data_IF_540888024827
#
_entry.id   IF_540888024827
#
_cell.length_a   1.000
_cell.length_b   1.000
_cell.length_c   1.000
_cell.angle_alpha   90.00
_cell.angle_beta   90.00
_cell.angle_gamma   90.00
#
_symmetry.space_group_name_H-M   'P 1'
#
loop_
_entity.id
_entity.type
_entity.pdbx_description
1 polymer ?
#
# COMPACT_ATOMS: atom_id res chain seq x y z
N UNK A 1 -24.54 -17.85 -5.69
CA UNK A 1 -23.15 -17.83 -5.34
C UNK A 1 -22.61 -17.03 -5.23
N UNK A 2 -21.91 -17.05 -6.54
CA UNK A 2 -21.34 -16.57 -7.73
C UNK A 2 -21.13 -14.43 -7.37
N UNK A 3 -22.58 -13.96 -8.26
CA UNK A 3 -22.76 -12.88 -7.84
C UNK A 3 -21.86 -11.99 -6.22
N UNK A 4 -22.24 -12.64 -4.99
CA UNK A 4 -21.44 -12.42 -3.77
C UNK A 4 -20.20 -12.62 -3.89
N UNK A 5 -19.67 -13.10 -4.56
CA UNK A 5 -17.80 -13.16 -4.51
C UNK A 5 -17.30 -12.28 -5.03
N UNK A 6 -18.12 -12.10 -6.52
CA UNK A 6 -17.70 -11.44 -7.39
C UNK A 6 -17.79 -9.81 -6.54
N UNK A 7 -19.00 -9.45 -5.91
CA UNK A 7 -19.21 -8.39 -5.15
C UNK A 7 -18.10 -8.32 -4.32
N UNK A 8 -17.52 -9.16 -3.79
CA UNK A 8 -16.66 -9.01 -2.36
C UNK A 8 -15.35 -8.92 -2.86
N UNK A 9 -14.71 -9.51 -4.14
CA UNK A 9 -13.89 -9.49 -5.10
C UNK A 9 -13.40 -8.31 -5.50
N UNK A 10 -14.55 -7.44 -6.00
CA UNK A 10 -14.79 -6.07 -6.39
C UNK A 10 -14.47 -4.83 -5.30
N UNK A 11 -14.87 -5.11 -4.30
CA UNK A 11 -15.16 -4.59 -3.06
C UNK A 11 -13.21 -5.01 -2.40
N UNK A 12 -12.31 -6.19 -2.42
CA UNK A 12 -11.59 -6.18 -2.23
C UNK A 12 -9.94 -6.12 -3.16
N UNK A 13 -10.35 -5.24 -4.17
CA UNK A 13 -9.72 -5.04 -5.25
C UNK A 13 -9.69 -3.15 -4.84
N UNK A 14 -11.05 -2.50 -4.48
CA UNK A 14 -10.63 -1.20 -4.80
C UNK A 14 -10.15 -0.92 -3.37
N UNK A 15 -10.57 -1.63 -1.97
CA UNK A 15 -10.06 -1.55 -0.96
C UNK A 15 -8.08 -1.55 -0.80
N UNK A 16 -7.73 -2.67 -1.80
CA UNK A 16 -6.22 -2.66 -2.17
C UNK A 16 -5.81 -1.87 -2.73
N UNK A 17 -6.70 -1.66 -4.07
CA UNK A 17 -6.40 0.40 -4.46
C UNK A 17 -6.17 1.09 -4.04
N UNK A 18 -7.10 1.61 -2.76
CA UNK A 18 -7.44 2.65 -2.01
C UNK A 18 -6.04 2.63 -0.81
N UNK A 19 -5.17 0.98 -0.50
CA UNK A 19 -4.55 0.39 0.58
C UNK A 19 -3.25 0.72 -0.04
N UNK A 20 -3.72 1.04 -1.27
CA UNK A 20 -2.04 1.43 -1.70
C UNK A 20 -1.27 2.69 -1.90
N UNK A 21 -2.14 3.71 -1.60
CA UNK A 21 -2.49 4.62 -1.45
C UNK A 21 -2.02 5.02 0.40
N UNK A 22 -2.74 4.84 0.86
CA UNK A 22 -2.58 4.63 2.08
C UNK A 22 -1.50 4.05 3.02
N UNK A 23 -0.54 5.12 3.90
CA UNK A 23 0.66 4.14 4.36
C UNK A 23 0.72 2.76 4.85
N UNK A 24 -0.38 2.82 5.76
CA UNK A 24 -1.16 1.48 6.38
C UNK A 24 -1.66 -0.06 6.26
N UNK A 25 -1.25 0.20 4.81
CA UNK A 25 -1.86 -0.89 4.14
C UNK A 25 -1.16 -1.11 2.65
N UNK A 26 -0.81 -2.66 3.34
CA UNK A 26 -0.04 -3.15 1.86
C UNK A 26 -1.45 -3.48 0.20
N UNK A 27 -1.15 -2.45 -0.04
CA UNK A 27 -2.04 -2.57 -1.32
C UNK A 27 -1.65 -3.82 -2.03
N UNK A 28 -0.18 -4.20 -2.54
CA UNK A 28 -0.59 -5.14 -3.38
C UNK A 28 -1.24 -6.40 -3.03
N UNK A 29 -0.72 -7.02 -1.82
CA UNK A 29 -0.94 -8.27 -1.34
C UNK A 29 -2.69 -8.16 -0.94
N UNK A 30 -3.71 -7.24 -0.86
CA UNK A 30 -4.64 -6.94 -0.38
C UNK A 30 -4.87 -7.30 -1.71
N UNK A 31 -5.16 -6.12 -2.74
CA UNK A 31 -5.40 -6.56 -4.13
C UNK A 31 -5.12 -7.86 -5.03
N UNK A 32 -4.37 -8.55 -4.19
CA UNK A 32 -3.92 -9.90 -4.81
C UNK A 32 -5.10 -11.27 -3.94
N UNK A 33 -5.14 -10.62 -2.89
CA UNK A 33 -6.17 -11.41 -2.00
C UNK A 33 -8.18 -11.32 -2.71
N UNK A 34 -8.13 -10.50 -3.07
CA UNK A 34 -8.88 -9.68 -4.27
C UNK A 34 -9.45 -10.67 -5.02
N UNK A 35 -8.04 -10.84 -5.89
CA UNK A 35 -8.09 -11.76 -7.30
C UNK A 35 -8.59 -12.89 -6.94
N UNK A 36 -7.91 -13.57 -5.99
CA UNK A 36 -8.12 -15.20 -5.70
C UNK A 36 -9.09 -15.04 -5.01
N UNK A 37 -9.70 -14.17 -4.61
CA UNK A 37 -11.84 -14.48 -3.69
C UNK A 37 -12.62 -14.39 -5.13
N UNK A 38 -12.31 -13.93 -6.55
CA UNK A 38 -12.78 -13.75 -7.11
C UNK A 38 -12.85 -14.74 -8.32
N UNK A 39 -11.42 -15.35 -8.26
CA UNK A 39 -11.20 -16.66 -9.22
C UNK A 39 -11.59 -17.85 -8.86
N UNK A 40 -11.91 -18.14 -6.95
CA UNK A 40 -13.13 -18.95 -6.49
C UNK A 40 -14.53 -18.78 -7.14
N UNK A 41 -15.11 -17.61 -7.90
CA UNK A 41 -16.57 -17.49 -8.58
C UNK A 41 -16.01 -18.83 -9.61
N UNK A 42 -17.33 -19.14 -9.84
CA UNK A 42 -17.48 -20.10 -10.68
C UNK A 42 -17.70 -19.37 -12.16
N UNK A 43 -17.09 -18.80 -12.50
CA UNK A 43 -17.07 -17.81 -13.60
C UNK A 43 -16.08 -17.50 -13.88
N UNK A 44 -14.78 -17.63 -13.20
CA UNK A 44 -13.38 -16.90 -13.50
C UNK A 44 -12.38 -17.81 -13.09
N UNK A 45 -12.50 -18.84 -14.21
CA UNK A 45 -11.38 -19.92 -14.00
C UNK A 45 -9.55 -19.01 -14.71
N UNK A 46 -9.31 -18.48 -13.69
CA UNK A 46 -7.97 -18.13 -14.04
C UNK A 46 -6.88 -18.91 -13.93
N UNK A 47 -5.94 -19.62 -14.38
CA UNK A 47 -4.67 -21.04 -14.54
C UNK A 47 -3.86 -20.69 -13.27
N UNK A 48 -4.09 -21.90 -12.70
CA UNK A 48 -3.12 -21.62 -11.46
C UNK A 48 -1.99 -21.32 -11.57
N UNK A 49 -1.33 -20.99 -12.73
CA UNK A 49 0.66 -21.07 -12.94
C UNK A 49 0.10 -19.25 -13.01
N UNK A 50 -0.90 -18.27 -13.27
CA UNK A 50 -0.91 -17.32 -13.71
C UNK A 50 -1.08 -16.35 -12.34
N UNK A 51 -1.97 -17.33 -11.31
CA UNK A 51 -2.00 -17.45 -10.06
C UNK A 51 -0.37 -17.28 -9.06
N UNK A 52 0.34 -18.30 -9.41
CA UNK A 52 1.25 -18.49 -8.65
C UNK A 52 2.39 -17.66 -9.21
N UNK A 53 2.27 -16.92 -10.57
CA UNK A 53 3.35 -15.58 -10.99
C UNK A 53 3.60 -14.80 -10.29
N UNK A 54 2.00 -14.18 -10.27
CA UNK A 54 1.41 -13.24 -9.61
C UNK A 54 1.65 -12.69 -8.35
N UNK A 55 1.22 -13.90 -7.41
CA UNK A 55 1.83 -14.11 -6.21
C UNK A 55 3.25 -13.88 -5.51
N UNK A 56 4.16 -14.53 -6.54
CA UNK A 56 5.67 -14.20 -6.81
C UNK A 56 5.95 -12.63 -7.03
N UNK A 57 5.83 -12.48 -7.76
CA UNK A 57 5.42 -11.34 -8.00
C UNK A 57 5.13 -9.90 -7.15
N UNK A 58 4.24 -10.42 -6.31
CA UNK A 58 3.62 -9.41 -5.12
C UNK A 58 4.09 -9.83 -4.15
N UNK A 59 4.83 -10.69 -3.85
CA UNK A 59 5.98 -10.86 -2.42
C UNK A 59 7.28 -9.71 -3.08
N UNK A 60 7.61 -10.28 -4.18
CA UNK A 60 8.97 -9.67 -4.79
C UNK A 60 8.60 -7.97 -4.64
N UNK A 61 7.88 -7.59 -5.00
CA UNK A 61 6.92 -6.14 -4.71
C UNK A 61 6.64 -5.52 -3.28
N UNK A 62 6.57 -6.09 -2.48
CA UNK A 62 6.62 -5.94 -0.53
C UNK A 62 7.35 -6.40 -0.54
N UNK A 63 8.36 -7.00 -0.52
CA UNK A 63 10.03 -7.07 0.23
C UNK A 63 10.71 -5.44 -0.40
N UNK A 64 10.70 -5.06 -1.72
CA UNK A 64 11.49 -3.99 -2.35
C UNK A 64 11.05 -2.79 -1.39
N UNK A 65 9.38 -2.45 -1.33
CA UNK A 65 8.75 -1.69 -1.13
C UNK A 65 9.00 -1.50 0.83
N UNK A 66 9.71 -2.51 1.56
CA UNK A 66 9.66 -2.64 3.02
C UNK A 66 11.23 -2.52 2.77
N UNK A 67 11.97 -3.05 2.54
CA UNK A 67 13.46 -2.39 2.24
C UNK A 67 14.16 -1.32 1.75
N UNK A 68 13.61 -0.78 0.61
CA UNK A 68 14.37 0.28 -0.17
C UNK A 68 13.99 1.37 0.60
N UNK A 69 12.75 1.72 1.61
CA UNK A 69 12.46 3.02 2.07
C UNK A 69 13.15 2.46 3.73
N UNK A 70 13.18 1.22 3.98
CA UNK A 70 13.80 1.22 5.24
C UNK A 70 15.37 1.83 5.81
N UNK A 71 16.22 0.90 4.72
CA UNK A 71 17.72 1.45 3.79
C UNK A 71 17.80 2.60 3.76
N UNK A 72 16.83 3.20 3.33
CA UNK A 72 16.71 4.78 2.81
C UNK A 72 16.86 5.45 3.85
N UNK A 73 15.71 5.22 5.22
CA UNK A 73 15.85 6.05 6.37
C UNK A 73 17.10 5.68 7.48
N UNK A 74 17.85 4.64 7.49
CA UNK A 74 19.02 3.81 7.92
C UNK A 74 20.23 4.56 7.20
N UNK A 75 20.32 4.96 6.23
CA UNK A 75 21.19 5.89 5.52
C UNK A 75 21.43 7.24 4.98
N UNK A 76 20.37 7.28 5.23
CA UNK A 76 19.54 8.89 5.53
C UNK A 76 19.67 10.05 6.95
N UNK A 77 19.85 9.01 7.98
CA UNK A 77 19.83 9.11 9.17
C UNK A 77 18.34 9.70 9.49
N UNK A 78 17.15 8.92 8.91
CA UNK A 78 15.78 9.21 9.96
C UNK A 78 15.36 8.54 10.92
N UNK A 79 15.09 9.87 11.99
CA UNK A 79 14.72 9.45 13.34
C UNK A 79 12.82 8.89 13.28
N UNK A 80 12.99 7.79 14.29
CA UNK A 80 11.20 7.74 14.34
C UNK A 80 10.33 8.68 14.42
N UNK A 81 10.88 9.71 14.43
CA UNK A 81 9.81 11.10 14.66
C UNK A 81 9.55 11.90 13.16
N UNK A 82 10.49 11.57 12.07
CA UNK A 82 10.47 11.78 11.04
C UNK A 82 9.59 11.12 10.44
N UNK A 83 9.82 9.86 10.47
CA UNK A 83 8.79 8.38 9.81
C UNK A 83 7.61 8.76 10.13
N UNK A 84 7.15 9.09 11.75
CA UNK A 84 5.70 9.85 12.35
C UNK A 84 5.11 10.75 11.33
N UNK A 85 6.33 11.92 11.31
CA UNK A 85 5.64 13.00 10.76
C UNK A 85 5.39 12.97 9.30
N UNK A 86 5.85 11.74 8.68
CA UNK A 86 5.91 11.49 7.28
C UNK A 86 4.34 11.03 7.17
N UNK A 87 4.17 9.86 7.81
CA UNK A 87 2.82 9.17 8.28
C UNK A 87 1.47 10.33 8.20
N UNK A 88 1.77 11.53 9.03
CA UNK A 88 0.92 12.02 9.51
C UNK A 88 0.42 13.00 8.10
N UNK A 89 1.78 13.29 7.86
CA UNK A 89 1.91 14.71 6.46
C UNK A 89 0.98 13.87 5.25
N UNK A 90 1.26 12.41 5.38
CA UNK A 90 0.20 11.67 3.92
C UNK A 90 -1.06 11.71 4.62
N UNK A 91 -1.31 11.44 5.42
CA UNK A 91 -2.80 11.44 6.16
C UNK A 91 -3.25 12.82 5.85
N UNK A 92 -2.68 13.94 6.28
CA UNK A 92 -2.89 15.36 6.22
C UNK A 92 -3.42 16.04 4.93
N UNK A 93 -1.98 15.55 3.80
CA UNK A 93 -1.97 15.83 2.82
C UNK A 93 -2.82 15.51 1.81
N UNK A 94 -3.70 14.02 2.17
CA UNK A 94 -4.63 13.28 1.51
C UNK A 94 -6.09 14.26 1.33
N UNK A 95 -6.28 15.30 1.87
CA UNK A 95 -6.95 16.29 2.45
C UNK A 95 -6.98 17.64 0.94
N UNK A 96 -5.63 17.94 0.77
CA UNK A 96 -5.10 18.91 -0.05
C UNK A 96 -4.83 18.50 -1.52
N UNK A 97 -5.35 17.30 -1.85
CA UNK A 97 -5.51 16.46 -3.25
C UNK A 97 -4.21 16.05 -3.87
N UNK A 98 -3.64 15.99 -4.84
CA UNK A 98 -2.63 15.35 -5.24
C UNK A 98 -1.34 16.01 -5.21
N UNK A 99 -1.55 17.40 -4.81
CA UNK A 99 0.14 18.12 -4.35
C UNK A 99 -0.03 18.03 -2.88
N UNK A 100 -0.94 17.79 -2.17
CA UNK A 100 -1.18 17.29 -1.10
C UNK A 100 0.15 16.28 -0.24
N UNK A 101 -1.00 15.11 -1.58
CA UNK A 101 0.10 13.46 -1.43
C UNK A 101 1.72 13.72 -0.94
N UNK A 102 2.08 14.76 -1.88
CA UNK A 102 3.54 14.93 -2.01
C UNK A 102 3.86 15.59 -1.29
N UNK A 103 3.72 17.30 -1.50
CA UNK A 103 4.33 17.64 -0.51
C UNK A 103 4.09 17.42 0.77
N UNK A 104 2.61 16.99 1.80
CA UNK A 104 2.58 16.35 3.26
C UNK A 104 3.40 15.71 3.89
N UNK A 105 3.95 14.25 3.07
CA UNK A 105 5.12 13.53 3.63
C UNK A 105 6.07 14.25 3.58
N UNK A 106 6.65 15.30 2.91
CA UNK A 106 8.09 15.77 3.12
C UNK A 106 7.81 16.87 4.00
N UNK A 107 6.73 18.21 4.72
CA UNK A 107 6.54 18.81 5.03
C UNK A 107 6.28 18.15 6.86
N UNK A 108 5.56 17.13 6.83
CA UNK A 108 5.27 16.06 8.04
C UNK A 108 6.76 15.60 8.84
N UNK A 109 7.75 15.44 7.83
CA UNK A 109 9.01 14.70 8.32
C UNK A 109 9.88 15.76 8.33
N UNK A 110 10.01 16.64 7.96
CA UNK A 110 10.48 18.20 8.43
C UNK A 110 10.45 18.31 9.91
N UNK A 111 9.02 18.85 10.05
CA UNK A 111 8.53 19.15 11.23
C UNK A 111 8.39 18.12 12.18
N UNK A 112 8.38 17.04 12.03
CA UNK A 112 8.72 15.93 13.06
C UNK A 112 10.14 15.59 13.43
N UNK A 113 11.36 15.89 12.62
CA UNK A 113 12.59 16.34 13.33
C UNK A 113 12.96 17.42 13.68
N UNK A 114 12.29 18.31 13.98
CA UNK A 114 12.66 19.51 13.94
C UNK A 114 11.90 19.17 15.47
N UNK A 115 10.79 18.93 15.50
CA UNK A 115 9.82 18.94 17.26
C UNK A 115 11.27 17.66 17.88
N UNK A 116 11.58 17.13 17.48
CA UNK A 116 12.80 16.21 17.83
C UNK A 116 13.88 16.60 18.85
N UNK A 117 14.14 17.76 17.99
CA UNK A 117 15.46 18.71 18.52
C UNK A 117 15.35 19.29 19.43
#
# INVERSE_FOLDING_TARGET
MDIFLIILGFVCIIVGLAGSVLPALPGPPLSYIGLIVINLASNVEMSVTWLVVWALVVVAVQVLDIVIPSMGTKRFGGSKYGVWGCNVGVIAGMFLGPAGIIIGPFVGAVVGELIKT
#
